data_IF_238563565796
#
_entry.id   IF_238563565796
#
_cell.length_a   1.000
_cell.length_b   1.000
_cell.length_c   1.000
_cell.angle_alpha   90.00
_cell.angle_beta   90.00
_cell.angle_gamma   90.00
#
_symmetry.space_group_name_H-M   'P 1'
#
loop_
_entity.id
_entity.type
_entity.pdbx_description
1 polymer ?
#
# COMPACT_ATOMS: atom_id res chain seq x y z
N UNK A 1 -5.35 -15.41 -11.23
CA UNK A 1 -5.06 -15.18 -10.04
C UNK A 1 -5.88 -15.57 -8.35
N UNK A 2 -5.60 -16.66 -7.74
CA UNK A 2 -6.12 -16.77 -6.84
C UNK A 2 -5.79 -15.84 -5.15
N UNK A 3 -5.66 -15.00 -5.07
CA UNK A 3 -4.89 -14.02 -3.73
C UNK A 3 -5.84 -15.04 -2.28
N UNK A 4 -4.33 -15.51 -1.73
CA UNK A 4 -4.41 -16.06 -0.60
C UNK A 4 -5.27 -15.29 0.67
N UNK A 5 -6.24 -15.66 1.07
CA UNK A 5 -7.09 -15.26 2.45
C UNK A 5 -6.01 -15.11 3.41
N UNK A 6 -6.24 -14.01 3.95
CA UNK A 6 -5.78 -14.12 5.66
C UNK A 6 -6.56 -14.53 6.35
N UNK A 7 -6.62 -15.76 6.93
CA UNK A 7 -6.89 -16.36 7.88
C UNK A 7 -7.30 -16.25 9.34
N UNK A 8 -7.30 -14.68 9.62
CA UNK A 8 -7.18 -14.08 10.83
C UNK A 8 -8.46 -13.45 11.30
N UNK A 9 -8.48 -13.27 12.31
CA UNK A 9 -9.91 -12.93 13.24
C UNK A 9 -10.16 -11.38 12.54
N UNK A 10 -11.44 -11.64 11.90
CA UNK A 10 -11.88 -9.94 11.45
C UNK A 10 -11.11 -8.99 11.97
N UNK A 11 -11.19 -8.41 13.19
CA UNK A 11 -10.87 -7.54 13.77
C UNK A 11 -9.04 -7.45 13.31
N UNK A 12 -8.32 -8.16 13.24
CA UNK A 12 -6.68 -8.05 12.81
C UNK A 12 -7.10 -7.95 11.64
N UNK A 13 -7.72 -8.55 10.45
CA UNK A 13 -7.97 -7.88 9.31
C UNK A 13 -8.17 -6.35 8.84
N UNK A 14 -9.24 -5.96 9.89
CA UNK A 14 -9.79 -5.01 9.62
C UNK A 14 -8.28 -3.64 10.43
N UNK A 15 -7.90 -4.14 11.26
CA UNK A 15 -6.30 -3.01 11.50
C UNK A 15 -5.60 -3.49 10.59
N UNK A 16 -5.24 -4.51 10.36
CA UNK A 16 -3.91 -4.49 8.44
C UNK A 16 -4.44 -3.72 7.30
N UNK A 17 -5.53 -3.60 7.41
CA UNK A 17 -6.34 -2.75 6.14
C UNK A 17 -6.46 -1.76 6.50
N UNK A 18 -6.33 -0.99 7.67
CA UNK A 18 -6.52 0.53 8.31
C UNK A 18 -4.72 1.04 7.75
N UNK A 19 -3.60 0.11 8.28
CA UNK A 19 -2.73 0.67 8.76
C UNK A 19 -1.83 0.77 7.17
N UNK A 20 -2.39 -0.72 6.22
CA UNK A 20 -1.79 -0.59 4.91
C UNK A 20 -2.26 0.28 4.02
N UNK A 21 -3.86 0.78 4.69
CA UNK A 21 -4.48 2.04 3.40
C UNK A 21 -3.12 3.56 3.33
N UNK A 22 -2.89 3.69 5.22
CA UNK A 22 -2.20 4.69 5.63
C UNK A 22 -1.06 4.80 4.81
N UNK A 23 -0.07 3.78 5.35
CA UNK A 23 1.30 3.81 4.94
C UNK A 23 1.20 3.83 2.78
N UNK A 24 0.17 3.06 2.29
CA UNK A 24 -0.11 2.92 0.97
C UNK A 24 -0.73 4.84 0.69
N UNK A 25 -1.12 5.25 1.40
CA UNK A 25 -1.72 6.68 0.78
C UNK A 25 -0.20 7.37 0.85
N UNK A 26 0.42 7.74 2.40
CA UNK A 26 1.93 8.49 2.24
C UNK A 26 2.84 8.19 1.64
N UNK A 27 3.19 6.64 0.89
CA UNK A 27 4.21 6.66 0.07
C UNK A 27 3.46 6.75 -1.78
N UNK A 28 2.22 6.90 -1.94
CA UNK A 28 1.85 7.65 -2.82
C UNK A 28 1.84 9.42 -2.96
N UNK A 29 2.09 9.88 -2.13
CA UNK A 29 1.72 11.73 -1.30
C UNK A 29 3.64 11.68 -1.95
N UNK A 30 4.39 10.95 -1.39
CA UNK A 30 5.76 11.36 -1.80
C UNK A 30 6.34 10.88 -3.06
N UNK A 31 5.54 9.78 -4.08
CA UNK A 31 6.04 9.49 -5.62
C UNK A 31 5.21 11.31 -6.21
N UNK A 32 4.41 11.10 -5.38
CA UNK A 32 3.84 12.47 -6.35
C UNK A 32 4.34 13.73 -6.23
N UNK A 33 5.25 14.38 -4.69
CA UNK A 33 6.11 15.39 -4.88
C UNK A 33 7.11 14.97 -5.21
N UNK A 34 7.73 13.85 -5.90
CA UNK A 34 8.88 14.03 -6.25
C UNK A 34 9.15 13.87 -7.81
N UNK A 35 7.67 13.90 -8.16
CA UNK A 35 7.08 14.24 -10.08
C UNK A 35 7.45 15.54 -10.04
N UNK A 36 6.82 16.22 -9.11
CA UNK A 36 6.73 17.69 -9.15
C UNK A 36 8.36 18.23 -8.73
N UNK A 37 9.10 17.56 -8.05
CA UNK A 37 10.52 17.63 -7.88
C UNK A 37 11.56 17.51 -8.86
N UNK A 38 11.62 16.92 -10.04
CA UNK A 38 12.09 16.22 -11.42
C UNK A 38 11.75 17.26 -12.42
N UNK A 39 10.94 18.48 -12.07
CA UNK A 39 10.41 19.35 -12.67
C UNK A 39 11.16 20.71 -12.56
N UNK A 40 11.43 20.38 -11.41
CA UNK A 40 12.83 21.73 -10.65
C UNK A 40 14.30 22.43 -11.40
N UNK A 41 14.31 23.06 -12.18
CA UNK A 41 15.50 23.20 -13.23
C UNK A 41 16.38 23.55 -11.67
N UNK A 42 16.29 24.21 -10.64
CA UNK A 42 17.00 24.29 -8.99
C UNK A 42 17.81 23.20 -8.70
N UNK A 43 17.43 21.87 -9.08
CA UNK A 43 17.96 20.78 -8.09
C UNK A 43 18.92 19.88 -8.71
N UNK A 44 19.97 19.75 -8.34
CA UNK A 44 21.24 19.18 -9.09
C UNK A 44 20.73 17.58 -9.26
N UNK A 45 21.00 16.99 -10.52
CA UNK A 45 20.79 15.82 -10.76
C UNK A 45 21.29 14.56 -10.87
N UNK A 46 22.02 14.97 -8.84
CA UNK A 46 22.35 13.94 -8.53
C UNK A 46 21.25 13.91 -7.33
N UNK A 47 21.18 14.86 -6.71
CA UNK A 47 19.84 14.73 -5.51
C UNK A 47 18.51 14.13 -6.05
N UNK A 48 18.43 14.49 -6.99
CA UNK A 48 17.22 14.06 -7.85
C UNK A 48 17.27 12.64 -8.21
N UNK A 49 18.41 11.49 -8.89
CA UNK A 49 18.35 11.03 -8.57
C UNK A 49 18.61 9.44 -7.40
N UNK A 50 18.57 10.38 -6.34
CA UNK A 50 18.79 9.45 -5.08
C UNK A 50 17.33 9.47 -4.67
N UNK A 51 16.41 10.95 -4.27
CA UNK A 51 15.25 10.63 -4.62
C UNK A 51 14.47 9.55 -5.20
N UNK A 52 14.63 9.87 -6.32
CA UNK A 52 13.77 8.43 -7.60
C UNK A 52 14.12 7.17 -6.78
N UNK A 53 14.95 6.95 -6.60
CA UNK A 53 15.80 5.34 -6.04
C UNK A 53 14.84 5.38 -4.82
N UNK A 54 14.86 6.20 -3.78
CA UNK A 54 13.96 5.88 -2.75
C UNK A 54 12.30 5.62 -3.21
N UNK A 55 12.24 6.64 -3.85
CA UNK A 55 10.60 6.70 -4.49
C UNK A 55 10.28 5.27 -5.20
N UNK A 56 10.95 4.95 -5.99
CA UNK A 56 11.21 2.99 -6.52
C UNK A 56 10.83 2.28 -5.35
N UNK A 57 11.72 2.20 -4.03
CA UNK A 57 11.39 1.44 -3.35
C UNK A 57 10.26 1.87 -2.73
N UNK A 58 9.86 2.89 -2.22
CA UNK A 58 8.74 3.46 -1.69
C UNK A 58 7.19 3.07 -2.67
N UNK A 59 7.76 2.59 -3.58
CA UNK A 59 5.93 2.51 -4.31
C UNK A 59 6.19 0.66 -4.50
N UNK A 60 7.01 -0.06 -4.77
CA UNK A 60 7.07 -1.31 -4.51
C UNK A 60 6.87 -1.68 -2.90
N UNK A 61 7.12 -1.35 -1.76
CA UNK A 61 6.47 -1.36 -0.44
C UNK A 61 4.86 -0.89 -0.76
N UNK A 62 4.36 -0.10 -1.23
CA UNK A 62 3.12 0.33 -1.27
C UNK A 62 2.34 -0.34 -2.08
N UNK A 63 2.91 -1.17 -3.35
CA UNK A 63 2.50 -2.18 -3.59
C UNK A 63 2.18 -3.55 -2.85
N UNK A 64 3.44 -3.90 -2.03
CA UNK A 64 2.89 -5.13 -0.97
C UNK A 64 1.96 -5.01 0.06
N UNK A 65 2.12 -3.55 0.58
CA UNK A 65 0.83 -3.78 1.26
C UNK A 65 -0.56 -3.20 0.56
N UNK A 66 -0.50 -2.98 -0.36
CA UNK A 66 -1.99 -3.22 -1.66
C UNK A 66 -2.17 -4.66 -1.52
N UNK A 67 -1.62 -5.40 -2.08
CA UNK A 67 -1.57 -6.92 -1.96
C UNK A 67 -2.09 -7.14 -0.76
N UNK A 68 -1.59 -7.35 0.08
CA UNK A 68 -1.78 -7.25 1.57
C UNK A 68 -3.49 -7.23 2.22
N UNK A 69 -3.73 -5.47 1.54
CA UNK A 69 -4.99 -4.95 1.90
C UNK A 69 -5.94 -5.79 0.94
N UNK A 70 -5.63 -5.68 0.11
CA UNK A 70 -6.44 -7.15 -0.85
C UNK A 70 -7.11 -8.18 0.07
N UNK A 71 -6.30 -8.75 0.05
CA UNK A 71 -6.07 -10.14 0.82
C UNK A 71 -6.57 -10.34 2.29
N UNK A 72 -6.29 -9.10 2.79
CA UNK A 72 -7.28 -8.86 4.18
C UNK A 72 -8.89 -8.36 3.67
N UNK A 73 -9.36 -7.61 3.14
CA UNK A 73 -10.62 -7.29 2.24
C UNK A 73 -11.31 -8.81 1.99
N UNK A 74 -11.05 -9.39 1.21
CA UNK A 74 -11.13 -11.07 0.87
C UNK A 74 -11.25 -11.88 2.24
N UNK A 75 -10.57 -12.08 3.31
CA UNK A 75 -10.43 -12.48 4.05
C UNK A 75 -11.93 -11.84 5.11
N UNK A 76 -12.14 -10.69 5.53
CA UNK A 76 -13.01 -10.21 6.25
C UNK A 76 -14.70 -10.27 5.27
N UNK A 77 -14.39 -10.36 4.23
CA UNK A 77 -15.77 -10.73 3.28
C UNK A 77 -16.41 -12.42 3.33
N UNK A 78 -15.43 -13.36 3.12
CA UNK A 78 -15.33 -14.11 3.23
C UNK A 78 -15.79 -14.61 5.07
N UNK A 79 -15.37 -14.34 5.74
CA UNK A 79 -16.18 -14.57 7.87
C UNK A 79 -17.60 -13.45 7.53
N UNK A 80 -17.61 -12.50 6.85
CA UNK A 80 -18.93 -12.40 6.84
C UNK A 80 -20.03 -12.62 5.81
N UNK A 81 -19.46 -13.33 4.53
CA UNK A 81 -20.47 -13.84 4.77
C UNK A 81 -20.64 -15.83 4.69
N UNK A 82 -20.10 -15.91 5.87
CA UNK A 82 -20.11 -17.50 7.36
C UNK A 82 -20.80 -17.03 8.04
N UNK A 83 -21.23 -15.83 8.32
CA UNK A 83 -21.74 -15.11 9.51
C UNK A 83 -23.30 -15.86 9.12
N UNK A 84 -23.50 -14.96 7.85
CA UNK A 84 -24.72 -14.74 7.05
C UNK A 84 -25.74 -15.82 6.42
N UNK A 85 -25.10 -17.11 6.12
CA UNK A 85 -25.63 -18.51 5.98
C UNK A 85 -26.13 -18.98 7.53
N UNK A 86 -25.87 -18.69 8.48
CA UNK A 86 -25.70 -19.24 10.10
C UNK A 86 -27.13 -18.20 10.72
#
# INVERSE_FOLDING_TARGET
MNFPTLKAPILVNIIITIISAIISSFTLLFGIAHLVEGRNPNIPYSEHLKGLTIVIILCVIGVVFLVITIASIKGILFELNRKTDH
#
